data_IF_955447923671
#
_entry.id   IF_955447923671
#
_cell.length_a   1.000
_cell.length_b   1.000
_cell.length_c   1.000
_cell.angle_alpha   90.00
_cell.angle_beta   90.00
_cell.angle_gamma   90.00
#
_symmetry.space_group_name_H-M   'P 1'
#
loop_
_entity.id
_entity.type
_entity.pdbx_description
1 polymer ?
#
# COMPACT_ATOMS: atom_id res chain seq x y z
N UNK A 1 35.63 -59.79 31.37
CA UNK A 1 35.45 -58.29 31.59
C UNK A 1 35.31 -57.73 30.54
N UNK A 2 34.14 -57.58 30.65
CA UNK A 2 33.43 -56.47 29.27
C UNK A 2 33.16 -55.16 29.93
N UNK A 3 33.95 -54.16 28.82
CA UNK A 3 33.91 -52.62 29.04
C UNK A 3 32.91 -52.54 27.46
N UNK A 4 31.68 -51.65 28.75
CA UNK A 4 30.38 -50.96 27.86
C UNK A 4 31.10 -49.84 27.20
N UNK A 5 31.38 -49.51 26.24
CA UNK A 5 31.45 -48.12 26.08
C UNK A 5 29.54 -47.40 26.04
N UNK A 6 29.82 -46.19 26.26
CA UNK A 6 28.35 -45.21 26.48
C UNK A 6 28.61 -44.70 25.84
N UNK A 7 28.32 -44.42 24.31
CA UNK A 7 27.92 -43.25 23.63
C UNK A 7 26.53 -42.47 23.76
N UNK A 8 27.10 -41.35 24.66
CA UNK A 8 26.20 -40.45 24.64
C UNK A 8 26.27 -39.51 23.48
N UNK A 9 25.52 -40.04 22.55
CA UNK A 9 25.36 -38.63 21.61
C UNK A 9 24.53 -37.58 22.22
N UNK A 10 25.07 -36.42 23.03
CA UNK A 10 24.77 -34.96 22.66
C UNK A 10 24.76 -34.30 21.87
N UNK A 11 23.37 -34.44 21.39
CA UNK A 11 23.26 -33.63 20.50
C UNK A 11 23.16 -31.83 21.08
N UNK A 12 24.12 -31.25 20.88
CA UNK A 12 24.25 -29.78 21.15
C UNK A 12 23.39 -29.24 20.31
N UNK A 13 21.96 -28.72 20.87
CA UNK A 13 20.41 -28.04 19.82
C UNK A 13 21.01 -26.60 20.11
N UNK A 14 21.61 -25.93 18.98
CA UNK A 14 22.26 -24.80 19.18
C UNK A 14 21.16 -23.55 19.50
N UNK A 15 21.23 -22.65 20.82
CA UNK A 15 20.37 -22.12 21.47
C UNK A 15 19.46 -20.88 20.52
N UNK A 16 18.10 -21.28 20.40
CA UNK A 16 17.43 -20.45 19.58
C UNK A 16 17.75 -18.50 19.08
N UNK A 17 18.59 -18.03 20.59
CA UNK A 17 19.13 -16.70 19.86
C UNK A 17 20.12 -16.73 18.36
N UNK A 18 20.52 -17.89 18.17
CA UNK A 18 21.25 -17.89 17.28
C UNK A 18 20.64 -17.88 15.71
N UNK A 19 19.47 -18.04 15.86
CA UNK A 19 18.39 -17.67 14.92
C UNK A 19 17.97 -16.05 14.47
N UNK A 20 17.57 -15.69 15.60
CA UNK A 20 17.46 -14.00 15.92
C UNK A 20 18.48 -13.10 15.24
N UNK A 21 19.85 -13.41 15.62
CA UNK A 21 20.97 -12.84 15.09
C UNK A 21 21.21 -12.68 13.66
N UNK A 22 20.97 -13.77 12.92
CA UNK A 22 20.95 -13.98 11.58
C UNK A 22 19.72 -13.00 10.58
N UNK A 23 18.22 -12.83 11.23
CA UNK A 23 17.59 -12.16 11.09
C UNK A 23 17.84 -10.93 10.27
N UNK A 24 17.49 -10.64 8.97
CA UNK A 24 17.53 -8.97 8.28
C UNK A 24 17.27 -7.97 9.61
N UNK A 25 16.18 -8.24 9.62
CA UNK A 25 15.14 -7.01 10.37
C UNK A 25 16.07 -6.64 12.09
N UNK A 26 16.77 -7.93 12.73
CA UNK A 26 17.30 -7.85 14.09
C UNK A 26 18.72 -6.87 13.46
N UNK A 27 18.89 -6.74 12.21
CA UNK A 27 20.37 -5.93 12.15
C UNK A 27 19.83 -4.45 11.60
N UNK A 28 18.37 -4.32 11.44
CA UNK A 28 18.37 -2.49 11.51
C UNK A 28 17.70 -3.09 9.38
N UNK A 29 17.68 -3.93 8.91
CA UNK A 29 17.21 -4.17 7.75
C UNK A 29 15.58 -4.30 7.37
N UNK A 30 15.37 -3.41 6.70
CA UNK A 30 13.87 -4.04 6.80
C UNK A 30 13.73 -4.73 4.75
N UNK A 31 12.70 -5.53 4.74
CA UNK A 31 12.74 -5.83 2.92
C UNK A 31 11.52 -5.51 2.45
N UNK A 32 11.53 -4.64 1.76
CA UNK A 32 9.72 -4.42 1.01
C UNK A 32 10.15 -4.47 -0.59
N UNK A 33 8.75 -4.36 -0.99
CA UNK A 33 8.11 -4.85 -2.55
C UNK A 33 7.36 -3.66 -3.14
N UNK A 34 8.07 -3.57 -4.70
CA UNK A 34 7.00 -3.05 -5.30
C UNK A 34 6.07 -3.93 -6.47
N UNK A 35 5.09 -3.76 -6.41
CA UNK A 35 4.78 -5.27 -7.10
C UNK A 35 3.75 -3.98 -7.95
N UNK A 36 3.86 -5.08 -9.25
CA UNK A 36 2.61 -5.04 -10.58
C UNK A 36 1.79 -6.23 -10.52
N UNK A 37 0.78 -6.54 -11.18
CA UNK A 37 0.14 -7.24 -11.09
C UNK A 37 -0.64 -7.03 -12.18
N UNK A 38 -1.46 -8.13 -12.86
CA UNK A 38 -2.40 -7.95 -13.96
C UNK A 38 -3.60 -7.41 -13.39
N UNK A 39 -4.45 -6.44 -14.15
CA UNK A 39 -5.69 -6.01 -13.56
C UNK A 39 -6.60 -6.57 -14.28
N UNK A 40 -7.58 -6.50 -13.29
CA UNK A 40 -9.02 -7.18 -13.75
C UNK A 40 -10.15 -5.59 -13.80
N UNK A 41 -10.13 -4.92 -15.23
CA UNK A 41 -10.65 -3.77 -15.29
C UNK A 41 -11.68 -4.04 -14.53
N UNK A 42 -12.93 -3.20 -13.52
CA UNK A 42 -13.79 -3.25 -13.44
C UNK A 42 -14.40 -4.40 -12.41
N UNK A 43 -13.25 -5.05 -11.79
CA UNK A 43 -13.26 -6.59 -11.03
C UNK A 43 -12.62 -6.42 -10.22
N UNK A 44 -12.86 -5.44 -8.93
CA UNK A 44 -12.45 -5.72 -7.26
C UNK A 44 -12.17 -7.19 -6.63
N UNK A 45 -12.91 -7.79 -6.97
CA UNK A 45 -13.04 -9.02 -6.55
C UNK A 45 -11.74 -9.93 -6.86
N UNK A 46 -11.38 -10.22 -8.28
CA UNK A 46 -10.47 -10.28 -8.89
C UNK A 46 -9.03 -9.67 -8.85
N UNK A 47 -9.03 -8.58 -8.30
CA UNK A 47 -7.86 -7.94 -8.03
C UNK A 47 -7.18 -8.29 -6.93
N UNK A 48 -8.32 -7.92 -5.40
CA UNK A 48 -8.03 -8.62 -4.59
C UNK A 48 -7.80 -10.07 -4.34
N UNK A 49 -8.19 -10.92 -4.82
CA UNK A 49 -7.41 -12.12 -4.95
C UNK A 49 -6.66 -12.24 -5.17
N UNK A 50 -5.92 -11.59 -6.58
CA UNK A 50 -4.91 -11.67 -6.99
C UNK A 50 -3.78 -11.07 -5.70
N UNK A 51 -3.64 -10.10 -5.34
CA UNK A 51 -3.07 -9.10 -4.42
C UNK A 51 -2.40 -10.73 -3.48
N UNK A 52 -3.97 -11.05 -2.59
CA UNK A 52 -3.60 -11.98 -1.71
C UNK A 52 -2.64 -12.83 -1.99
N UNK A 53 -2.35 -13.70 -3.25
CA UNK A 53 -2.02 -14.67 -3.47
C UNK A 53 -0.46 -14.00 -3.38
N UNK A 54 -0.18 -13.03 -4.05
CA UNK A 54 1.04 -12.59 -4.54
C UNK A 54 1.30 -12.48 -3.00
N UNK A 55 0.57 -11.47 -1.75
CA UNK A 55 1.15 -11.25 -0.75
C UNK A 55 1.63 -12.42 0.30
N UNK A 56 0.87 -13.52 0.35
CA UNK A 56 1.05 -14.88 0.23
C UNK A 56 2.63 -15.22 0.24
N UNK A 57 2.79 -15.19 -1.36
CA UNK A 57 4.33 -15.48 -2.05
C UNK A 57 5.23 -14.35 -1.46
N UNK A 58 4.92 -12.90 -1.11
CA UNK A 58 5.83 -11.82 -0.58
C UNK A 58 6.21 -12.55 1.16
N UNK A 59 5.31 -12.85 2.10
CA UNK A 59 5.12 -13.34 3.15
C UNK A 59 6.16 -14.50 3.30
N UNK A 60 6.22 -15.50 2.88
CA UNK A 60 6.95 -16.29 2.62
C UNK A 60 8.18 -15.84 2.26
N UNK A 61 8.31 -14.64 1.55
CA UNK A 61 9.66 -13.96 1.37
C UNK A 61 10.27 -13.40 2.36
N UNK A 62 9.55 -13.32 3.08
CA UNK A 62 9.48 -11.98 4.80
C UNK A 62 10.14 -10.66 4.53
N UNK A 63 8.75 -10.70 3.38
CA UNK A 63 8.61 -9.18 2.97
C UNK A 63 7.85 -8.41 3.96
N UNK A 64 7.92 -7.02 4.75
CA UNK A 64 7.17 -6.32 5.81
C UNK A 64 6.39 -4.86 4.86
N UNK A 65 6.73 -5.05 3.96
CA UNK A 65 5.82 -3.68 3.08
C UNK A 65 6.14 -3.91 1.52
N UNK A 66 4.46 -4.26 1.01
CA UNK A 66 4.20 -4.47 -0.09
C UNK A 66 3.50 -3.39 -0.83
N UNK A 67 4.17 -2.87 -1.74
CA UNK A 67 3.27 -1.74 -2.49
C UNK A 67 2.75 -1.89 -3.62
N UNK A 68 1.24 -1.73 -4.48
CA UNK A 68 0.31 -2.09 -5.39
C UNK A 68 0.17 -0.83 -5.86
N UNK A 69 -0.19 -1.20 -7.22
CA UNK A 69 -0.77 0.31 -8.12
C UNK A 69 -1.75 1.02 -7.85
N UNK A 70 -1.66 2.36 -8.00
CA UNK A 70 -2.91 3.49 -8.40
C UNK A 70 -4.32 2.69 -8.51
N UNK A 71 -5.17 2.74 -8.20
CA UNK A 71 -6.52 2.26 -8.49
C UNK A 71 -6.57 0.42 -8.70
N UNK A 72 -5.77 0.07 -8.14
CA UNK A 72 -5.44 -1.31 -8.45
C UNK A 72 -6.53 -2.41 -7.99
N UNK A 73 -7.36 -1.59 -7.01
CA UNK A 73 -8.56 -2.72 -7.11
C UNK A 73 -9.47 -2.68 -8.41
N UNK A 74 -9.50 -1.45 -8.60
CA UNK A 74 -10.77 -1.32 -10.18
C UNK A 74 -10.14 -1.04 -11.36
N UNK A 75 -9.07 -1.11 -11.91
CA UNK A 75 -7.89 -0.26 -12.90
C UNK A 75 -7.86 0.89 -12.89
N UNK A 76 -7.24 1.98 -13.03
CA UNK A 76 -6.93 3.14 -13.63
C UNK A 76 -7.80 3.76 -14.47
N UNK A 77 -7.65 3.44 -15.92
CA UNK A 77 -8.45 3.86 -17.10
C UNK A 77 -9.82 3.04 -16.76
N UNK A 78 -10.72 3.52 -16.60
CA UNK A 78 -12.42 3.29 -16.24
C UNK A 78 -13.18 3.97 -16.03
N UNK A 79 -12.64 5.60 -16.70
CA UNK A 79 -13.67 6.79 -16.48
C UNK A 79 -14.67 6.84 -15.59
N UNK A 80 -15.57 6.99 -16.37
CA UNK A 80 -17.11 7.35 -15.35
C UNK A 80 -17.74 6.45 -15.07
N UNK A 81 -17.12 5.30 -14.96
CA UNK A 81 -17.36 3.80 -14.32
C UNK A 81 -16.47 4.00 -12.45
N UNK A 82 -15.74 4.70 -12.92
CA UNK A 82 -15.35 5.07 -11.42
C UNK A 82 -16.76 5.86 -9.93
N UNK A 83 -17.33 6.82 -11.41
CA UNK A 83 -18.59 6.94 -10.52
C UNK A 83 -19.84 6.00 -9.85
N UNK A 84 -19.70 4.94 -10.04
CA UNK A 84 -21.32 3.55 -10.22
C UNK A 84 -20.82 3.32 -8.97
N UNK A 85 -21.81 3.36 -8.33
CA UNK A 85 -22.49 2.64 -6.88
C UNK A 85 -22.14 1.69 -6.24
N UNK A 86 -22.19 0.61 -7.90
CA UNK A 86 -22.53 -0.95 -7.58
C UNK A 86 -20.54 -1.07 -7.53
N UNK A 87 -19.98 -0.57 -8.43
CA UNK A 87 -18.57 -0.45 -8.56
C UNK A 87 -17.81 -0.21 -7.01
N UNK A 88 -18.44 0.68 -6.48
CA UNK A 88 -17.86 1.20 -5.40
C UNK A 88 -17.93 0.54 -3.75
N UNK A 89 -19.64 0.05 -3.95
CA UNK A 89 -19.82 -1.04 -3.28
C UNK A 89 -18.79 -2.30 -3.22
N UNK A 90 -18.47 -2.80 -4.29
CA UNK A 90 -17.49 -4.21 -4.72
C UNK A 90 -16.79 -3.72 -4.34
N UNK A 91 -15.26 -2.61 -4.60
CA UNK A 91 -14.48 -2.16 -3.72
C UNK A 91 -14.66 -2.54 -2.12
N UNK A 92 -15.46 -1.76 -1.45
CA UNK A 92 -15.60 -1.84 -0.02
C UNK A 92 -15.48 -3.43 0.27
N UNK A 93 -15.92 -4.76 -0.71
CA UNK A 93 -16.45 -5.96 -0.28
C UNK A 93 -14.80 -6.36 -0.46
N UNK A 94 -14.22 -6.18 -1.59
CA UNK A 94 -12.77 -6.11 -1.80
C UNK A 94 -11.84 -5.64 -0.59
N UNK A 95 -11.97 -5.00 -0.48
CA UNK A 95 -11.00 -4.17 1.65
C UNK A 95 -11.40 -4.98 2.20
N UNK A 96 -12.53 -5.54 2.30
CA UNK A 96 -12.95 -6.26 3.76
C UNK A 96 -12.15 -7.95 3.60
N UNK A 97 -12.36 -7.99 2.15
CA UNK A 97 -11.39 -9.37 2.01
C UNK A 97 -9.93 -9.38 1.86
N UNK A 98 -9.21 -8.32 1.39
CA UNK A 98 -8.24 -7.77 1.86
C UNK A 98 -8.03 -7.78 3.26
N UNK A 99 -8.71 -7.00 3.92
CA UNK A 99 -8.54 -6.71 5.66
C UNK A 99 -8.24 -8.31 6.31
N UNK A 100 -9.48 -9.06 5.55
CA UNK A 100 -9.72 -10.39 6.70
C UNK A 100 -8.24 -11.38 6.19
N UNK A 101 -7.93 -11.21 4.94
CA UNK A 101 -6.64 -12.12 4.51
C UNK A 101 -5.29 -11.28 5.82
N UNK A 102 -5.53 -10.18 5.45
CA UNK A 102 -3.88 -9.71 6.03
C UNK A 102 -3.42 -9.88 7.72
N UNK A 103 -5.13 -10.62 8.24
CA UNK A 103 -4.70 -11.08 9.92
C UNK A 103 -3.59 -11.99 9.59
N UNK A 104 -3.11 -12.62 9.12
CA UNK A 104 -2.48 -13.95 8.88
C UNK A 104 -0.74 -13.95 8.08
N UNK A 105 -0.99 -12.48 7.56
CA UNK A 105 0.27 -11.76 6.56
C UNK A 105 0.77 -11.15 7.27
N UNK A 106 2.70 -11.37 6.65
CA UNK A 106 3.24 -10.42 7.65
C UNK A 106 3.37 -8.78 6.69
N UNK A 107 2.93 -8.70 5.36
CA UNK A 107 3.31 -7.23 4.97
C UNK A 107 2.12 -6.14 5.17
N UNK A 108 3.03 -5.07 6.03
CA UNK A 108 1.89 -4.14 5.60
C UNK A 108 1.52 -3.97 3.81
N UNK A 109 0.06 -3.99 3.35
CA UNK A 109 -0.73 -4.08 2.03
C UNK A 109 -0.68 -2.64 1.86
N UNK A 110 -0.30 -2.24 0.81
CA UNK A 110 -0.36 -0.84 0.26
C UNK A 110 -1.15 -0.65 -1.35
N UNK A 111 -2.36 -0.30 -1.11
CA UNK A 111 -3.32 -0.63 -1.98
C UNK A 111 -3.97 0.47 -2.50
N UNK A 112 -4.32 0.57 -3.93
CA UNK A 112 -4.84 1.94 -4.50
C UNK A 112 -6.28 1.54 -4.62
N UNK A 113 -6.96 2.17 -4.78
CA UNK A 113 -9.00 2.24 -4.53
C UNK A 113 -9.65 3.35 -4.52
N UNK A 114 -10.10 3.97 -5.03
CA UNK A 114 -11.53 4.91 -4.87
C UNK A 114 -12.49 4.63 -3.76
N UNK A 115 -12.30 5.97 -3.14
CA UNK A 115 -12.95 5.82 -1.80
C UNK A 115 -14.19 7.16 -2.03
N UNK A 116 -15.12 6.85 -1.84
CA UNK A 116 -16.16 8.42 -1.12
C UNK A 116 -16.04 8.33 0.29
N UNK A 117 -16.21 9.71 0.43
CA UNK A 117 -16.33 10.63 1.97
C UNK A 117 -17.60 11.89 1.76
N UNK A 118 -19.00 11.30 2.27
CA UNK A 118 -19.63 12.49 1.95
C UNK A 118 -20.02 12.10 0.45
N UNK A 119 -20.18 13.11 -0.03
CA UNK A 119 -20.97 13.37 -1.47
C UNK A 119 -19.15 13.73 -2.91
N UNK A 120 -18.08 13.64 -2.14
CA UNK A 120 -16.89 13.12 -2.66
C UNK A 120 -16.31 12.37 -3.05
N UNK A 121 -15.97 11.71 -4.47
CA UNK A 121 -14.84 10.64 -4.48
C UNK A 121 -13.01 11.11 -4.25
N UNK A 122 -12.42 10.27 -3.39
CA UNK A 122 -10.94 10.46 -3.44
C UNK A 122 -10.41 8.88 -3.77
N UNK A 123 -9.16 9.31 -4.73
CA UNK A 123 -8.15 8.60 -5.02
C UNK A 123 -7.28 8.18 -4.19
N UNK A 124 -7.41 6.87 -3.58
CA UNK A 124 -6.69 6.98 -2.02
C UNK A 124 -5.66 5.74 -2.47
N UNK A 125 -4.57 5.25 -1.46
CA UNK A 125 -3.60 4.30 -1.15
C UNK A 125 -4.58 4.18 0.08
N UNK A 126 -4.67 2.78 0.58
CA UNK A 126 -4.99 2.37 1.73
C UNK A 126 -3.58 1.37 2.12
N UNK A 127 -3.55 1.93 3.60
CA UNK A 127 -2.66 0.43 4.34
C UNK A 127 -3.03 -0.42 4.98
N UNK A 128 -3.43 -1.58 4.77
CA UNK A 128 -3.84 -2.80 5.05
C UNK A 128 -2.68 -3.83 5.85
N UNK A 129 -3.07 -4.05 6.79
CA UNK A 129 -2.37 -5.04 7.93
C UNK A 129 -2.60 -5.56 9.20
N UNK A 130 -2.37 -6.60 9.76
CA UNK A 130 -2.75 -7.36 10.51
C UNK A 130 -4.47 -7.68 11.29
N UNK A 131 -4.99 -7.58 9.99
CA UNK A 131 -6.41 -7.85 9.94
C UNK A 131 -7.12 -6.21 10.14
N UNK A 132 -6.38 -5.00 9.67
CA UNK A 132 -7.05 -3.54 9.93
C UNK A 132 -6.57 -3.11 8.81
N UNK A 133 -7.58 -1.74 9.11
CA UNK A 133 -7.10 -1.09 8.01
C UNK A 133 -6.56 0.38 8.35
N UNK A 134 -4.88 0.61 8.30
CA UNK A 134 -4.50 1.24 9.28
C UNK A 134 -4.26 2.64 9.00
N UNK A 135 -4.87 2.84 7.89
CA UNK A 135 -4.88 4.33 7.92
C UNK A 135 -5.43 4.79 5.83
N UNK A 136 -5.43 5.57 5.43
CA UNK A 136 -5.90 5.98 3.64
C UNK A 136 -5.31 7.68 3.51
N UNK A 137 -4.54 7.26 2.87
CA UNK A 137 -3.76 8.47 2.04
C UNK A 137 -4.64 9.14 0.38
N UNK A 138 -5.30 10.23 0.86
CA UNK A 138 -5.67 10.41 -0.75
C UNK A 138 -4.94 11.32 -1.31
N UNK A 139 -4.87 10.72 -2.79
CA UNK A 139 -4.01 12.17 -3.80
C UNK A 139 -4.27 13.57 -3.55
N UNK A 140 -3.36 14.29 -3.16
CA UNK A 140 -3.11 15.18 -2.81
C UNK A 140 -3.38 15.98 -4.30
N UNK A 141 -2.29 16.02 -5.65
CA UNK A 141 -2.39 16.54 -6.79
C UNK A 141 -3.19 15.45 -7.97
N UNK A 142 -4.26 16.44 -8.36
CA UNK A 142 -4.97 15.58 -9.38
C UNK A 142 -4.66 16.50 -10.87
N UNK A 143 -3.78 15.75 -11.70
CA UNK A 143 -3.17 16.10 -13.04
C UNK A 143 -5.02 16.08 -13.87
N UNK A 144 -4.85 17.27 -14.55
CA UNK A 144 -6.39 17.67 -15.23
C UNK A 144 -5.08 18.26 -16.85
N UNK A 145 -3.98 17.71 -17.19
CA UNK A 145 -3.46 18.00 -18.70
C UNK A 145 -3.19 16.74 -19.24
N UNK A 146 -2.98 17.41 -20.49
CA UNK A 146 -2.51 15.76 -21.81
C UNK A 146 -3.79 14.88 -21.79
N UNK A 147 -3.27 14.09 -21.34
CA UNK A 147 -4.22 12.48 -21.15
C UNK A 147 -5.04 12.11 -20.17
N UNK A 148 -4.52 13.30 -19.06
CA UNK A 148 -5.43 12.85 -17.60
C UNK A 148 -6.40 14.14 -17.68
N UNK A 149 -7.42 13.80 -16.67
CA UNK A 149 -8.67 14.50 -16.79
C UNK A 149 -9.27 14.15 -14.99
N UNK A 150 -8.16 13.74 -13.92
CA UNK A 150 -8.73 13.14 -12.64
C UNK A 150 -9.46 14.04 -12.25
N UNK A 151 -9.87 15.47 -12.22
CA UNK A 151 -10.77 16.13 -11.84
C UNK A 151 -12.16 16.52 -11.96
N UNK A 152 -12.09 15.51 -12.99
CA UNK A 152 -13.70 14.95 -13.05
C UNK A 152 -14.18 14.15 -12.49
N UNK A 153 -13.77 13.30 -11.89
CA UNK A 153 -13.73 12.38 -10.96
C UNK A 153 -13.55 12.65 -9.21
N UNK A 154 -12.26 13.11 -9.34
CA UNK A 154 -11.77 12.79 -7.73
C UNK A 154 -11.62 14.55 -7.48
N UNK A 155 -11.93 14.05 -6.12
CA UNK A 155 -11.30 15.41 -4.93
C UNK A 155 -9.92 15.78 -4.45
N UNK A 156 -9.05 16.63 -4.17
CA UNK A 156 -7.83 16.71 -3.96
C UNK A 156 -7.71 16.34 -2.71
N UNK A 157 -6.64 15.87 -2.26
CA UNK A 157 -6.61 14.76 -0.27
C UNK A 157 -5.89 16.29 -0.14
N UNK A 158 -5.53 17.17 -0.37
CA UNK A 158 -5.22 18.52 0.29
C UNK A 158 -6.23 19.66 1.06
N UNK A 159 -7.27 19.42 0.05
CA UNK A 159 -8.33 20.17 0.80
C UNK A 159 -9.33 19.63 1.03
N UNK A 160 -9.54 18.61 2.30
CA UNK A 160 -10.30 17.97 2.81
C UNK A 160 -10.74 18.88 3.70
N UNK A 161 -12.21 19.06 4.09
CA UNK A 161 -13.66 19.56 4.71
C UNK A 161 -12.43 19.21 5.94
N UNK A 162 -12.53 21.00 6.64
CA UNK A 162 -12.20 20.85 7.80
C UNK A 162 -12.72 20.24 9.02
N UNK A 163 -11.70 19.60 9.94
CA UNK A 163 -11.93 18.51 10.87
C UNK A 163 -12.22 17.23 10.71
N UNK A 164 -12.01 17.08 8.99
CA UNK A 164 -11.60 15.39 8.92
C UNK A 164 -10.45 14.88 9.24
N UNK A 165 -10.41 14.14 9.78
CA UNK A 165 -9.39 13.34 10.29
C UNK A 165 -9.74 11.56 10.14
N UNK A 166 -10.15 11.55 9.36
CA UNK A 166 -10.95 9.96 9.69
C UNK A 166 -12.00 9.04 8.49
N UNK A 167 -12.16 8.10 7.88
CA UNK A 167 -13.28 7.53 6.85
C UNK A 167 -13.79 6.79 7.94
N UNK A 168 -14.63 6.75 7.38
CA UNK A 168 -15.46 5.09 7.92
C UNK A 168 -15.58 4.40 6.63
N UNK A 169 -15.35 3.02 6.38
CA UNK A 169 -15.61 2.36 5.34
C UNK A 169 -16.82 1.45 5.29
N UNK A 170 -18.48 1.91 5.17
CA UNK A 170 -19.40 0.42 5.25
C UNK A 170 -18.94 -0.68 4.91
N UNK A 171 -19.62 -1.83 5.80
CA UNK A 171 -19.02 -3.09 5.27
C UNK A 171 -17.87 -3.30 5.89
N UNK A 172 -16.81 -3.09 5.80
CA UNK A 172 -15.51 -3.15 6.31
C UNK A 172 -15.27 -3.43 7.87
N UNK A 173 -14.56 -4.47 8.34
CA UNK A 173 -14.81 -4.68 10.19
C UNK A 173 -13.73 -3.93 10.79
N UNK A 174 -13.53 -3.57 12.04
CA UNK A 174 -13.19 -2.62 12.46
C UNK A 174 -11.90 -3.69 13.08
N UNK A 175 -11.61 -5.10 13.00
CA UNK A 175 -10.75 -5.72 13.60
C UNK A 175 -10.71 -5.96 14.81
N UNK A 176 -9.98 -6.74 15.75
CA UNK A 176 -10.12 -7.20 17.13
C UNK A 176 -8.92 -5.49 17.82
N UNK A 177 -9.73 -5.00 18.99
CA UNK A 177 -9.35 -3.93 19.52
C UNK A 177 -9.93 -2.82 19.20
N UNK A 178 -10.76 -2.73 18.08
CA UNK A 178 -11.79 -1.83 18.29
C UNK A 178 -13.11 -1.84 19.33
N UNK A 179 -13.40 -0.49 20.12
CA UNK A 179 -14.27 -0.93 21.07
C UNK A 179 -15.73 -1.72 20.30
N UNK A 180 -15.72 -2.31 21.49
CA UNK A 180 -16.99 -3.14 21.07
C UNK A 180 -18.21 -2.48 21.41
N UNK A 181 -19.28 -2.72 20.16
CA UNK A 181 -20.30 -1.60 20.62
C UNK A 181 -21.74 -2.81 21.24
N UNK A 182 -21.82 -2.19 22.66
CA UNK A 182 -22.98 -3.07 23.11
C UNK A 182 -24.10 -3.11 22.33
N UNK A 183 -24.29 -3.83 21.07
CA UNK A 183 -24.83 -4.91 20.07
C UNK A 183 -24.73 -5.75 19.61
N UNK A 184 -23.50 -6.72 20.22
CA UNK A 184 -23.82 -7.63 18.98
C UNK A 184 -22.65 -7.41 17.52
N UNK A 185 -23.13 -6.07 17.19
CA UNK A 185 -22.75 -5.85 15.95
C UNK A 185 -21.22 -5.56 15.69
N UNK A 186 -20.40 -6.17 15.01
CA UNK A 186 -18.97 -5.92 15.16
C UNK A 186 -18.70 -3.88 14.21
N UNK A 187 -18.10 -3.16 14.90
CA UNK A 187 -18.10 -2.03 14.34
C UNK A 187 -17.41 -1.88 13.64
N UNK A 188 -17.86 -0.91 12.49
CA UNK A 188 -17.56 -0.49 10.98
C UNK A 188 -16.27 0.19 11.25
N UNK A 189 -15.26 -0.34 9.91
CA UNK A 189 -13.72 0.34 10.12
C UNK A 189 -13.87 1.55 9.98
N UNK A 190 -12.89 2.57 10.70
CA UNK A 190 -12.34 3.47 11.21
C UNK A 190 -11.30 3.93 10.66
N UNK A 191 -10.58 4.46 10.29
CA UNK A 191 -9.17 4.74 9.93
C UNK A 191 -8.60 6.56 9.61
N UNK A 192 -8.04 6.55 10.27
CA UNK A 192 -7.24 7.53 9.77
C UNK A 192 -7.42 8.15 8.14
N UNK A 193 -7.35 9.32 8.22
CA UNK A 193 -7.59 9.86 6.51
C UNK A 193 -7.29 11.11 6.66
N UNK A 194 -5.80 11.08 5.79
CA UNK A 194 -4.92 11.62 5.06
C UNK A 194 -3.88 11.88 3.86
N UNK A 195 -3.66 13.49 3.78
CA UNK A 195 -2.14 13.26 2.55
C UNK A 195 -0.77 13.21 3.53
N UNK A 196 -1.01 13.53 4.79
CA UNK A 196 0.26 13.29 5.66
C UNK A 196 0.34 12.30 6.72
N UNK A 197 -0.23 10.88 6.32
CA UNK A 197 0.04 10.18 7.62
C UNK A 197 1.38 10.07 7.40
N UNK A 198 2.06 9.14 8.55
CA UNK A 198 3.10 8.37 9.03
C UNK A 198 2.67 7.39 9.45
N UNK A 199 3.17 5.79 8.86
CA UNK A 199 3.12 4.48 9.70
C UNK A 199 4.29 3.86 10.50
N UNK A 200 4.05 3.86 11.59
CA UNK A 200 5.11 3.46 12.11
C UNK A 200 5.44 2.05 12.17
N UNK A 201 6.21 1.08 11.99
CA UNK A 201 6.46 0.09 12.35
C UNK A 201 6.85 -0.48 13.96
N UNK A 202 6.03 -0.61 14.37
CA UNK A 202 6.05 -1.42 16.09
C UNK A 202 7.35 -2.00 16.44
N UNK A 203 7.60 -3.30 15.46
CA UNK A 203 8.42 -4.68 15.86
C UNK A 203 9.64 -4.31 14.87
N UNK A 204 9.75 -2.89 14.01
CA UNK A 204 11.02 -2.79 13.46
C UNK A 204 11.65 -1.53 13.74
N UNK A 205 12.69 -1.32 14.87
CA UNK A 205 12.85 -0.37 15.03
C UNK A 205 13.45 0.61 13.94
N UNK A 206 12.78 2.08 14.22
CA UNK A 206 13.53 2.97 12.45
C UNK A 206 12.76 3.14 11.71
N UNK A 207 11.79 1.93 10.96
CA UNK A 207 10.94 1.81 10.30
C UNK A 207 9.79 2.80 10.22
N UNK A 208 9.63 3.66 9.70
CA UNK A 208 8.81 4.84 9.08
C UNK A 208 8.19 4.89 8.08
N UNK A 209 7.05 4.81 7.46
CA UNK A 209 6.76 5.33 5.66
C UNK A 209 5.43 5.95 5.68
N UNK A 210 5.25 6.69 4.81
CA UNK A 210 4.87 7.56 4.07
C UNK A 210 4.05 6.84 2.61
N UNK A 211 2.90 7.37 2.75
CA UNK A 211 2.62 7.20 0.89
C UNK A 211 2.07 8.27 0.62
N UNK A 212 2.24 8.47 -0.91
CA UNK A 212 1.78 9.62 -1.59
C UNK A 212 1.14 8.68 -3.02
N UNK A 213 0.52 9.61 -3.79
CA UNK A 213 0.03 8.85 -5.08
C UNK A 213 -0.02 9.40 -6.35
N UNK A 214 1.05 9.07 -7.21
CA UNK A 214 1.06 9.17 -8.56
C UNK A 214 1.57 10.65 -8.85
N UNK A 215 0.96 11.70 -9.14
CA UNK A 215 1.12 12.88 -9.30
C UNK A 215 1.50 13.61 -8.64
N UNK A 216 1.56 13.10 -7.50
CA UNK A 216 2.19 14.06 -6.12
C UNK A 216 3.38 13.57 -6.04
N UNK A 217 4.69 12.93 -6.81
CA UNK A 217 5.85 13.10 -6.80
C UNK A 217 6.92 14.32 -7.97
N UNK A 218 5.12 14.41 -8.56
CA UNK A 218 5.71 15.42 -9.77
C UNK A 218 5.49 16.93 -9.60
N UNK A 219 5.03 16.90 -8.25
CA UNK A 219 5.03 18.78 -7.71
C UNK A 219 6.54 19.05 -7.03
N UNK A 220 6.81 20.49 -7.05
CA UNK A 220 7.77 21.19 -6.74
C UNK A 220 8.47 21.09 -4.93
N UNK A 221 7.38 20.26 -4.26
CA UNK A 221 7.31 20.29 -2.70
C UNK A 221 6.19 18.61 -2.93
N UNK A 222 6.59 17.73 -2.92
CA UNK A 222 5.42 16.47 -2.76
C UNK A 222 5.41 16.09 -1.36
N UNK A 223 4.70 15.02 -1.19
CA UNK A 223 3.80 14.51 0.18
C UNK A 223 5.20 14.69 1.04
N UNK A 224 5.85 13.30 -0.14
CA UNK A 224 7.26 12.62 0.53
C UNK A 224 8.37 13.40 1.03
N UNK A 225 8.43 14.86 0.66
CA UNK A 225 9.36 15.74 1.19
C UNK A 225 9.48 15.88 2.35
N UNK A 226 7.69 16.62 2.53
CA UNK A 226 7.67 16.50 3.95
C UNK A 226 7.65 15.60 5.05
N UNK A 227 7.49 13.92 4.67
CA UNK A 227 7.26 12.99 5.15
C UNK A 227 8.73 12.89 5.80
N UNK A 228 9.90 12.83 4.99
CA UNK A 228 11.05 12.43 5.26
C UNK A 228 11.87 13.57 6.40
N UNK A 229 11.16 14.97 6.30
CA UNK A 229 11.19 16.22 7.42
C UNK A 229 10.71 15.36 8.74
N UNK A 230 9.83 14.37 8.34
CA UNK A 230 8.56 14.09 9.56
C UNK A 230 9.30 12.91 10.12
N UNK A 231 10.56 12.45 9.63
CA UNK A 231 10.77 10.80 10.08
C UNK A 231 10.64 10.24 9.04
N UNK A 232 9.91 9.82 8.21
CA UNK A 232 9.93 8.56 7.48
C UNK A 232 10.92 8.13 6.98
N UNK A 233 11.48 7.01 6.86
CA UNK A 233 12.22 6.12 6.36
C UNK A 233 11.95 5.03 5.01
N UNK A 234 11.02 5.13 4.93
CA UNK A 234 10.53 4.66 3.49
C UNK A 234 9.45 5.48 2.91
N UNK A 235 9.42 6.10 1.58
CA UNK A 235 8.34 6.70 1.04
C UNK A 235 7.59 6.07 0.12
N UNK A 236 6.35 5.64 -0.27
CA UNK A 236 5.90 4.89 -0.93
C UNK A 236 5.24 5.63 -2.47
N UNK A 237 4.95 5.54 -3.08
CA UNK A 237 4.34 6.07 -4.50
C UNK A 237 3.41 4.74 -5.39
N UNK A 238 1.95 5.15 -5.51
CA UNK A 238 1.26 4.00 -6.30
C UNK A 238 1.31 4.93 -7.31
N UNK A 239 1.39 4.68 -8.15
CA UNK A 239 1.28 5.52 -9.63
C UNK A 239 0.40 4.43 -10.77
N UNK A 240 -0.50 5.14 -11.83
CA UNK A 240 -0.89 4.88 -12.83
C UNK A 240 -0.85 5.74 -13.77
N UNK A 241 0.53 5.90 -14.13
CA UNK A 241 1.81 6.42 -15.00
C UNK A 241 1.52 5.71 -16.37
N UNK A 242 1.12 6.04 -17.26
CA UNK A 242 1.06 5.82 -18.71
C UNK A 242 2.41 5.47 -19.07
N UNK A 243 2.84 4.76 -20.17
CA UNK A 243 3.30 5.15 -21.33
C UNK A 243 3.82 6.34 -22.20
N UNK A 244 4.52 7.47 -21.58
CA UNK A 244 4.85 8.26 -22.92
C UNK A 244 6.74 8.68 -23.16
N UNK A 245 7.15 8.98 -24.13
CA UNK A 245 8.49 9.48 -24.93
C UNK A 245 9.18 10.16 -23.17
N UNK A 246 10.42 8.92 -23.05
CA UNK A 246 11.23 9.80 -21.93
C UNK A 246 10.04 9.76 -20.33
N UNK A 247 9.34 9.09 -20.46
CA UNK A 247 8.93 8.76 -19.18
C UNK A 247 9.27 8.32 -17.89
N UNK A 248 9.63 6.54 -18.18
CA UNK A 248 10.55 5.72 -17.72
C UNK A 248 11.57 6.41 -17.42
N UNK A 249 12.33 7.36 -17.72
CA UNK A 249 13.73 7.42 -17.39
C UNK A 249 13.61 9.06 -16.15
N UNK A 250 11.99 9.65 -16.64
CA UNK A 250 11.76 10.83 -15.61
C UNK A 250 11.37 10.08 -14.53
N UNK A 251 10.47 9.35 -14.33
CA UNK A 251 10.36 8.59 -13.36
C UNK A 251 10.98 7.80 -12.56
N UNK A 252 12.46 7.36 -12.86
CA UNK A 252 13.47 6.94 -12.46
C UNK A 252 14.15 8.17 -11.88
N UNK A 253 14.39 9.20 -12.23
CA UNK A 253 14.95 10.34 -12.24
C UNK A 253 14.45 11.11 -10.50
N UNK A 254 13.06 11.12 -10.47
CA UNK A 254 12.50 11.63 -9.70
C UNK A 254 12.77 10.44 -8.19
N UNK A 255 12.13 9.52 -8.52
CA UNK A 255 12.15 8.43 -7.58
C UNK A 255 13.55 8.47 -7.08
N UNK A 256 14.78 7.85 -7.60
CA UNK A 256 16.28 8.39 -7.19
C UNK A 256 16.34 9.36 -6.41
N UNK A 257 15.91 10.77 -7.10
CA UNK A 257 16.50 12.31 -6.31
C UNK A 257 15.53 12.17 -4.90
N UNK A 258 14.02 11.55 -5.03
CA UNK A 258 13.40 11.54 -3.52
C UNK A 258 14.26 11.05 -2.55
N UNK A 259 14.84 9.64 -3.03
CA UNK A 259 15.66 8.73 -2.04
C UNK A 259 16.46 9.86 -1.11
N UNK A 260 17.37 10.16 -2.29
CA UNK A 260 18.67 10.47 -2.11
C UNK A 260 18.56 11.74 -1.35
N UNK A 261 17.97 12.88 -1.20
CA UNK A 261 17.68 13.89 -0.74
C UNK A 261 16.45 13.57 0.41
N UNK A 262 15.76 12.84 0.53
CA UNK A 262 14.76 12.54 1.96
C UNK A 262 15.83 11.46 2.59
N UNK A 263 16.99 11.08 2.23
CA UNK A 263 17.43 9.77 2.88
C UNK A 263 16.61 8.59 3.39
N UNK A 264 16.15 8.24 2.56
CA UNK A 264 14.87 7.54 2.67
C UNK A 264 15.10 6.58 1.22
N UNK A 265 14.22 5.30 1.42
CA UNK A 265 13.74 3.85 0.34
C UNK A 265 12.59 5.04 -0.46
N UNK A 266 12.94 4.87 -1.58
CA UNK A 266 11.42 5.27 -2.21
C UNK A 266 11.19 4.19 -3.24
N UNK A 267 10.24 3.92 -2.85
CA UNK A 267 9.37 2.38 -3.91
C UNK A 267 7.82 2.79 -4.52
N UNK A 268 8.40 2.62 -5.41
CA UNK A 268 7.46 3.00 -6.80
C UNK A 268 6.65 1.75 -7.36
N UNK A 269 5.37 1.92 -7.76
CA UNK A 269 4.99 1.10 -8.15
C UNK A 269 3.88 1.57 -9.40
N UNK A 270 4.06 1.32 -10.81
CA UNK A 270 2.80 1.90 -11.37
C UNK A 270 1.85 0.69 -11.99
N UNK A 271 0.84 0.91 -11.98
CA UNK A 271 -0.40 0.07 -13.56
C UNK A 271 0.55 -0.29 -14.81
N UNK A 272 0.05 -1.76 -15.16
CA UNK A 272 0.68 -2.31 -15.98
C UNK A 272 -0.29 -3.17 -16.76
N UNK A 273 0.11 -4.36 -17.05
CA UNK A 273 -0.48 -5.44 -17.68
C UNK A 273 -2.15 -5.44 -17.83
N UNK A 274 -2.83 -5.37 -17.95
CA UNK A 274 -4.44 -5.42 -18.16
C UNK A 274 -5.76 -4.15 -17.62
N UNK A 275 -4.61 -3.38 -17.99
CA UNK A 275 -5.62 -1.57 -17.56
C UNK A 275 -5.43 -1.63 -19.04
N UNK A 276 -7.16 -0.66 -18.76
CA UNK A 276 -7.77 -0.17 -20.50
C UNK A 276 -6.41 0.67 -20.85
N UNK A 277 -6.44 0.25 -22.56
CA UNK A 277 -5.85 0.91 -23.46
C UNK A 277 -6.24 1.80 -24.58
N UNK A 278 -8.08 2.52 -24.13
CA UNK A 278 -8.47 3.37 -25.01
C UNK A 278 -7.71 4.68 -25.34
N UNK A 279 -6.98 5.53 -24.83
CA UNK A 279 -5.83 6.10 -24.85
C UNK A 279 -4.69 6.58 -25.06
N UNK A 280 -4.13 5.37 -23.66
CA UNK A 280 -3.05 4.96 -22.60
C UNK A 280 -2.32 3.48 -23.18
N UNK A 281 -0.86 3.63 -23.05
CA UNK A 281 -0.59 2.15 -23.05
C UNK A 281 0.68 2.33 -21.57
N UNK A 282 0.50 1.07 -21.00
CA UNK A 282 0.47 0.71 -19.51
C UNK A 282 2.52 -0.04 -19.39
N UNK A 283 3.00 0.14 -18.92
CA UNK A 283 4.56 -0.27 -18.94
C UNK A 283 4.71 -1.53 -17.12
N UNK A 284 4.01 -0.83 -16.28
CA UNK A 284 4.06 -1.34 -15.03
C UNK A 284 5.70 -1.65 -14.50
N UNK A 285 5.93 0.07 -14.84
CA UNK A 285 7.36 -0.13 -13.92
C UNK A 285 7.40 -0.14 -12.09
N UNK A 286 8.64 -0.98 -12.29
CA UNK A 286 9.08 -0.88 -10.47
C UNK A 286 9.81 -0.48 -10.04
N UNK A 287 10.00 0.57 -9.09
CA UNK A 287 11.50 1.53 -8.79
C UNK A 287 11.47 0.78 -7.48
N UNK A 288 12.59 0.42 -6.63
CA UNK A 288 12.99 0.51 -5.33
C UNK A 288 14.78 1.59 -5.55
N UNK A 289 14.28 2.00 -4.52
CA UNK A 289 15.86 3.13 -4.49
C UNK A 289 16.14 3.41 -3.01
#
# INVERSE_FOLDING_TARGET
>A
MTNTVNDANDAVTAPAADIEFLSAYDQGFARVAAVTLPVVPVDPAANAAAIIEQARTLADDGVCLAAFPELCLTGYAIDDLLLSDVLLSDVLTAIETLRAASADLLPALVVGAPLRLGDRLYNCALVIQGGRVRGVAPKSYLPTYREFYEKRHFAPGDALPAGVESIELPGVRGGSGSSESAGGTEPVARAPFGANLLFEVDDVAGLTFHVEVCEDMWVPVPPSAVAALAGATVLVNLSGSPITVGRAEDRELLARSSSARGLAAYVYAAAGQGESSTDLAWDGQTLVY
#
